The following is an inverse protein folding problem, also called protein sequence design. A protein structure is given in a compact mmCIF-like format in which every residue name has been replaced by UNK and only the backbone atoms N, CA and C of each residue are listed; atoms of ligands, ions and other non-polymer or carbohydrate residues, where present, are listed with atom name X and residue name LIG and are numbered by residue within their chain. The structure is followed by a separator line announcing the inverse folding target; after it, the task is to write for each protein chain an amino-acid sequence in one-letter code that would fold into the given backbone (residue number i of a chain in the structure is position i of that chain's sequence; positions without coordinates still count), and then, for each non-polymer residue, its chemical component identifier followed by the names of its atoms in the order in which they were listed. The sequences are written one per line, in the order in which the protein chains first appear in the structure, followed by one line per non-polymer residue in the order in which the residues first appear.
data_IF_851919343150
#
_entry.id   IF_851919343150
#
_cell.length_a   1.000
_cell.length_b   1.000
_cell.length_c   1.000
_cell.angle_alpha   90.00
_cell.angle_beta   90.00
_cell.angle_gamma   90.00
#
_symmetry.space_group_name_H-M   'P 1'
#
loop_
_entity.id
_entity.type
_entity.pdbx_description
1 polymer ?
#
# COMPACT_ATOMS: atom_id res chain seq x y z
N UNK A 1 10.49 41.93 4.22
CA UNK A 1 10.01 40.31 3.85
C UNK A 1 11.16 39.64 3.72
N UNK A 2 11.47 38.61 4.37
CA UNK A 2 12.41 37.86 4.36
C UNK A 2 11.54 36.61 4.35
N UNK A 3 11.91 35.88 2.93
CA UNK A 3 11.05 34.58 2.91
C UNK A 3 12.13 33.78 2.99
N UNK A 4 12.34 32.90 4.47
CA UNK A 4 13.28 32.12 5.14
C UNK A 4 12.85 30.31 4.41
N UNK A 5 14.14 30.11 3.68
CA UNK A 5 13.96 29.04 2.94
C UNK A 5 14.29 27.99 3.96
N UNK A 6 13.22 27.43 4.47
CA UNK A 6 12.78 26.32 5.09
C UNK A 6 12.60 24.59 4.91
N UNK A 7 12.38 24.49 3.35
CA UNK A 7 12.11 23.21 2.81
C UNK A 7 13.18 22.24 2.70
N UNK A 8 14.57 22.33 2.50
CA UNK A 8 15.58 21.63 2.12
C UNK A 8 15.96 20.96 3.73
N UNK A 9 16.00 20.95 5.12
CA UNK A 9 16.14 20.61 6.31
C UNK A 9 15.64 19.68 6.64
N UNK A 10 14.20 19.33 6.34
CA UNK A 10 13.54 18.15 6.85
C UNK A 10 13.73 16.66 5.90
N UNK A 11 14.01 16.79 4.65
CA UNK A 11 14.00 15.33 4.01
C UNK A 11 15.31 14.48 4.31
N UNK A 12 16.56 15.65 4.48
CA UNK A 12 17.83 15.35 5.06
C UNK A 12 18.05 14.38 6.40
N UNK A 13 17.23 14.85 7.38
CA UNK A 13 16.63 13.93 8.70
C UNK A 13 16.49 12.71 8.50
N UNK A 14 15.25 12.40 7.46
CA UNK A 14 14.60 10.98 7.46
C UNK A 14 15.84 10.08 6.84
N UNK A 15 16.39 10.49 6.14
CA UNK A 15 17.29 9.51 4.73
C UNK A 15 18.36 9.68 5.89
N UNK A 16 18.85 9.86 6.87
CA UNK A 16 19.79 10.01 7.98
C UNK A 16 20.16 7.99 8.42
N UNK A 17 21.51 8.13 8.77
CA UNK A 17 21.59 6.45 8.77
C UNK A 17 20.87 5.77 10.32
N UNK A 18 20.82 6.80 11.30
CA UNK A 18 20.15 6.67 12.67
C UNK A 18 18.75 6.18 12.56
N UNK A 19 18.08 7.52 11.93
CA UNK A 19 16.79 7.60 11.67
C UNK A 19 16.09 5.69 10.87
N UNK A 20 17.14 5.85 9.98
CA UNK A 20 16.77 4.29 9.05
C UNK A 20 16.90 2.92 10.08
N UNK A 21 17.69 2.96 10.40
CA UNK A 21 18.32 1.47 11.71
C UNK A 21 17.14 1.77 12.39
N UNK A 22 16.96 3.09 13.19
CA UNK A 22 15.79 2.92 14.32
C UNK A 22 14.46 2.57 13.52
N UNK A 23 14.19 2.63 12.25
CA UNK A 23 12.53 2.61 11.57
C UNK A 23 13.04 1.02 11.29
N UNK A 24 13.89 0.60 10.79
CA UNK A 24 14.20 -0.80 10.75
C UNK A 24 13.81 -1.90 11.77
N UNK A 25 14.67 -1.68 12.51
CA UNK A 25 14.97 -2.50 13.53
C UNK A 25 13.82 -2.32 15.15
N UNK A 26 13.60 -1.00 15.29
CA UNK A 26 12.12 -0.62 16.38
C UNK A 26 10.84 -0.38 15.92
N UNK A 27 10.58 0.52 15.01
CA UNK A 27 9.68 1.02 14.91
C UNK A 27 9.15 0.18 13.86
N UNK A 28 8.79 -0.51 12.71
CA UNK A 28 8.70 -1.31 11.87
C UNK A 28 8.15 -2.61 12.20
N UNK A 29 9.03 -3.20 13.14
CA UNK A 29 8.56 -4.23 14.02
C UNK A 29 7.62 -4.18 14.97
N UNK A 30 7.21 -2.54 15.61
CA UNK A 30 6.14 -2.46 16.11
C UNK A 30 5.01 -1.90 15.50
N UNK A 31 5.01 -1.51 14.66
CA UNK A 31 4.05 -1.30 13.49
C UNK A 31 3.13 -2.12 13.33
N UNK A 32 3.97 -3.57 12.91
CA UNK A 32 3.59 -4.56 12.05
C UNK A 32 2.97 -5.22 13.26
N UNK A 33 3.63 -5.60 14.76
CA UNK A 33 2.97 -5.93 15.78
C UNK A 33 1.81 -5.43 16.23
N UNK A 34 1.21 -3.79 15.91
CA UNK A 34 -0.02 -3.31 16.04
C UNK A 34 -0.68 -3.83 15.44
N UNK A 35 -0.59 -3.77 13.72
CA UNK A 35 -1.40 -3.81 12.99
C UNK A 35 -2.31 -5.07 12.67
N UNK A 36 -1.49 -6.32 13.16
CA UNK A 36 -1.56 -7.78 13.06
C UNK A 36 -2.23 -8.49 14.20
N UNK A 37 -1.76 -8.01 15.72
CA UNK A 37 -2.08 -8.41 16.41
C UNK A 37 -3.04 -7.36 17.33
N UNK A 38 -3.41 -6.19 17.10
CA UNK A 38 -4.50 -5.51 17.56
C UNK A 38 -4.97 -4.89 16.39
N UNK A 39 -5.66 -5.53 15.57
CA UNK A 39 -5.59 -4.69 14.22
C UNK A 39 -6.98 -3.67 14.34
N UNK A 40 -7.85 -3.60 15.29
CA UNK A 40 -8.52 -2.25 15.16
C UNK A 40 -7.73 -1.51 16.25
N UNK A 41 -7.97 -1.52 17.68
CA UNK A 41 -7.86 -0.82 18.61
C UNK A 41 -6.10 0.11 18.66
N UNK A 42 -5.71 -1.40 18.14
CA UNK A 42 -4.06 -0.73 17.74
C UNK A 42 -3.45 -0.01 16.83
N UNK A 43 -4.15 -0.47 15.56
CA UNK A 43 -4.09 0.13 14.58
C UNK A 43 -5.03 1.66 14.76
N UNK A 44 -6.03 1.75 15.56
CA UNK A 44 -6.59 3.17 15.54
C UNK A 44 -5.46 4.28 16.24
N UNK A 45 -4.93 3.33 17.58
CA UNK A 45 -3.62 4.22 18.63
C UNK A 45 -2.86 4.69 17.06
N UNK A 46 -2.32 4.21 16.44
CA UNK A 46 -1.32 4.26 15.77
C UNK A 46 -1.63 6.22 14.74
N UNK A 47 -3.37 6.14 14.81
CA UNK A 47 -3.71 7.37 13.71
C UNK A 47 -4.05 8.36 15.17
N UNK A 48 -4.32 8.03 16.13
CA UNK A 48 -5.00 9.08 17.09
C UNK A 48 -3.56 9.56 17.71
N UNK A 49 -3.18 9.20 18.15
CA UNK A 49 -1.80 9.55 19.15
C UNK A 49 -0.44 9.33 18.08
N UNK A 50 -0.37 10.32 17.03
CA UNK A 50 0.84 10.30 15.82
C UNK A 50 1.66 10.26 16.55
N UNK A 51 2.97 9.34 17.30
CA UNK A 51 4.40 9.63 17.94
C UNK A 51 5.14 10.81 17.06
N UNK A 52 6.10 11.16 17.58
CA UNK A 52 6.90 11.75 16.56
C UNK A 52 8.16 11.17 15.93
N UNK A 53 7.67 11.76 14.30
CA UNK A 53 7.93 11.17 13.59
C UNK A 53 7.43 10.20 12.91
N UNK A 54 6.23 10.30 12.85
CA UNK A 54 5.00 9.66 11.92
C UNK A 54 5.14 10.02 10.62
N UNK A 55 5.26 10.67 10.26
CA UNK A 55 5.47 11.47 8.77
C UNK A 55 6.78 10.88 8.14
N UNK A 56 8.06 10.70 8.38
CA UNK A 56 9.46 10.02 8.35
C UNK A 56 8.84 8.45 8.17
N UNK A 57 8.63 7.74 8.90
CA UNK A 57 8.01 6.63 8.96
C UNK A 57 7.14 6.00 8.01
N UNK A 58 5.65 6.90 7.52
CA UNK A 58 4.95 6.55 6.83
C UNK A 58 5.76 6.70 5.19
N UNK A 59 6.61 8.15 4.97
CA UNK A 59 7.71 8.17 3.94
C UNK A 59 8.63 6.59 3.78
N UNK A 60 9.44 6.31 4.74
CA UNK A 60 9.90 5.02 4.91
C UNK A 60 9.20 3.60 4.22
N UNK A 61 8.30 3.72 5.07
CA UNK A 61 7.38 2.42 4.70
C UNK A 61 6.94 1.91 3.25
N UNK A 62 6.22 3.71 2.91
CA UNK A 62 6.25 3.74 1.49
C UNK A 62 7.03 3.60 0.62
N UNK A 63 8.18 4.29 0.74
CA UNK A 63 9.46 3.80 -0.24
C UNK A 63 9.94 2.02 0.20
N UNK A 64 9.97 1.55 1.40
CA UNK A 64 9.96 -0.10 1.26
C UNK A 64 9.19 -0.60 0.21
N UNK A 65 7.37 0.16 0.38
CA UNK A 65 6.78 -1.03 -0.62
C UNK A 65 7.42 -0.63 -1.89
N UNK A 66 7.48 0.71 -2.31
CA UNK A 66 7.89 0.84 -3.93
C UNK A 66 9.13 0.07 -4.34
N UNK A 67 10.30 -0.20 -3.29
CA UNK A 67 11.14 -1.01 -3.21
C UNK A 67 11.13 -2.64 -3.66
N UNK A 68 9.97 -2.77 -3.11
CA UNK A 68 9.26 -4.11 -3.12
C UNK A 68 8.83 -4.64 -3.76
N UNK A 69 8.30 -3.65 -4.65
CA UNK A 69 7.48 -3.56 -5.78
C UNK A 69 8.30 -3.43 -7.14
N UNK A 70 9.58 -2.87 -7.00
CA UNK A 70 10.45 -2.65 -7.78
C UNK A 70 11.11 -4.00 -7.98
N UNK A 71 11.65 -4.57 -7.45
CA UNK A 71 12.57 -5.76 -6.57
C UNK A 71 11.60 -7.04 -7.46
N UNK A 72 10.30 -7.40 -6.75
CA UNK A 72 9.77 -8.48 -6.56
C UNK A 72 9.13 -8.89 -8.11
N UNK A 73 9.11 -8.20 -9.49
CA UNK A 73 8.85 -8.24 -10.80
C UNK A 73 10.18 -8.89 -11.72
N UNK A 74 11.02 -8.22 -11.21
CA UNK A 74 12.62 -8.82 -11.15
C UNK A 74 13.03 -10.64 -11.05
N UNK A 75 12.68 -10.47 -9.62
CA UNK A 75 12.95 -12.03 -8.89
C UNK A 75 11.95 -13.32 -9.61
N UNK A 76 10.84 -12.50 -9.84
CA UNK A 76 9.76 -13.63 -10.40
C UNK A 76 10.16 -13.72 -12.14
N UNK A 77 10.65 -12.85 -12.20
CA UNK A 77 10.81 -13.36 -13.54
C UNK A 77 11.92 -14.53 -14.23
N UNK A 78 11.26 -15.39 -15.13
CA UNK A 78 12.34 -16.51 -15.51
C UNK A 78 13.62 -16.06 -16.04
N UNK A 79 14.47 -16.63 -16.42
CA UNK A 79 15.68 -16.24 -17.43
C UNK A 79 15.61 -15.21 -18.55
N UNK A 80 14.20 -15.63 -19.35
CA UNK A 80 13.69 -15.34 -20.66
C UNK A 80 12.95 -13.98 -20.40
N UNK A 81 12.37 -13.81 -19.18
CA UNK A 81 11.79 -12.85 -19.19
C UNK A 81 12.42 -11.66 -18.27
N UNK A 82 13.42 -11.81 -17.91
CA UNK A 82 14.38 -10.98 -17.15
C UNK A 82 15.15 -9.66 -17.88
N UNK A 83 15.34 -10.52 -19.24
CA UNK A 83 15.70 -10.01 -20.58
C UNK A 83 14.97 -8.87 -21.64
N UNK A 84 13.82 -9.56 -21.29
CA UNK A 84 12.59 -8.58 -21.61
C UNK A 84 12.13 -7.20 -20.67
N UNK A 85 12.84 -7.67 -19.89
CA UNK A 85 12.53 -6.42 -18.52
C UNK A 85 13.25 -5.51 -18.58
N UNK A 86 13.21 -4.36 -18.83
CA UNK A 86 13.75 -3.20 -18.90
C UNK A 86 13.35 -2.24 -17.55
N UNK A 87 14.78 -1.91 -16.45
CA UNK A 87 14.58 -1.38 -15.86
C UNK A 87 13.50 0.07 -15.63
N UNK A 88 12.85 0.64 -16.57
CA UNK A 88 11.74 1.50 -16.86
C UNK A 88 10.98 0.75 -16.64
N UNK A 89 10.40 -0.46 -16.87
CA UNK A 89 9.21 -1.08 -16.63
C UNK A 89 8.81 -1.65 -15.18
N UNK A 90 10.41 -2.03 -14.59
CA UNK A 90 10.38 -1.94 -13.39
C UNK A 90 10.50 -0.45 -12.25
N UNK A 91 10.77 0.26 -12.47
CA UNK A 91 10.71 1.58 -11.74
C UNK A 91 8.97 2.09 -12.19
N UNK A 92 8.36 1.42 -13.72
CA UNK A 92 7.11 2.00 -13.27
C UNK A 92 6.17 0.98 -12.85
N UNK A 93 6.63 -0.03 -12.13
CA UNK A 93 5.76 -1.47 -11.19
C UNK A 93 6.39 -0.73 -9.64
N UNK A 94 7.20 0.23 -9.33
CA UNK A 94 7.68 0.49 -8.18
C UNK A 94 6.37 1.92 -7.62
N UNK A 95 6.56 2.60 -9.10
CA UNK A 95 6.06 4.08 -8.99
C UNK A 95 4.40 3.60 -8.70
N UNK A 96 4.11 2.94 -9.53
CA UNK A 96 2.21 2.42 -9.26
C UNK A 96 1.94 2.51 -7.98
N UNK A 97 3.06 1.26 -7.02
CA UNK A 97 2.32 0.67 -5.70
C UNK A 97 2.34 2.14 -5.23
N UNK A 98 3.74 3.03 -5.18
CA UNK A 98 3.54 4.57 -4.71
C UNK A 98 2.40 5.56 -4.85
N UNK A 99 1.85 5.39 -6.54
CA UNK A 99 0.49 6.31 -6.54
C UNK A 99 -0.32 5.65 -5.80
N UNK A 100 -0.83 3.87 -5.46
CA UNK A 100 -1.56 3.75 -4.35
C UNK A 100 -2.14 4.56 -3.68
N UNK A 101 -0.95 3.98 -2.63
CA UNK A 101 -0.72 4.59 -1.59
C UNK A 101 -0.52 6.07 -1.64
N UNK A 102 -0.21 6.96 -2.43
CA UNK A 102 -0.30 8.28 -2.31
C UNK A 102 -2.40 8.81 -2.67
N UNK A 103 -3.24 8.03 -2.86
CA UNK A 103 -4.65 8.52 -3.83
C UNK A 103 -5.06 7.73 -2.17
N UNK A 104 -4.66 6.46 -1.58
CA UNK A 104 -5.21 6.41 -0.54
C UNK A 104 -4.84 7.63 0.29
N UNK A 105 -3.98 7.92 0.61
CA UNK A 105 -4.10 8.99 1.64
C UNK A 105 -4.63 10.76 1.56
N UNK A 106 -4.83 10.60 -0.16
CA UNK A 106 -5.45 12.19 -0.20
C UNK A 106 -6.77 11.59 -0.03
N UNK A 107 -7.51 10.45 -0.50
CA UNK A 107 -9.02 10.52 -0.31
C UNK A 107 -9.00 10.25 1.01
N UNK A 108 -8.67 9.91 2.05
CA UNK A 108 -7.83 9.28 3.98
C UNK A 108 -8.58 11.37 3.52
N UNK A 109 -7.42 12.26 3.32
CA UNK A 109 -7.39 13.22 3.65
C UNK A 109 -8.72 14.14 2.98
N UNK A 110 -9.13 13.79 1.82
CA UNK A 110 -10.04 15.12 1.51
C UNK A 110 -11.33 14.16 2.62
N UNK A 111 -12.25 12.79 2.67
CA UNK A 111 -13.16 12.63 3.40
C UNK A 111 -12.88 13.28 4.85
N UNK A 112 -11.68 13.54 5.68
CA UNK A 112 -11.47 14.15 6.87
C UNK A 112 -11.61 15.59 6.57
N UNK A 113 -11.00 15.89 5.78
CA UNK A 113 -11.76 17.26 5.76
C UNK A 113 -12.83 17.92 5.39
N UNK A 114 -14.05 17.31 5.55
CA UNK A 114 -15.22 17.19 5.58
C UNK A 114 -16.31 17.69 6.98
N UNK A 115 -15.00 16.65 7.98
CA UNK A 115 -14.79 16.77 9.80
C UNK A 115 -14.28 17.65 9.91
N UNK A 116 -12.97 18.17 10.00
CA UNK A 116 -12.26 18.98 10.13
C UNK A 116 -10.83 19.68 9.59
N UNK A 117 -10.06 19.63 10.15
CA UNK A 117 -8.55 20.58 9.59
C UNK A 117 -7.72 19.62 9.28
N UNK A 118 -7.46 18.15 8.73
CA UNK A 118 -6.41 17.45 8.71
C UNK A 118 -5.06 17.52 8.28
N UNK A 119 -3.98 17.39 8.37
CA UNK A 119 -2.40 17.63 8.13
C UNK A 119 -2.26 16.74 7.29
N UNK A 120 -2.37 17.08 5.92
CA UNK A 120 -1.90 15.85 4.87
C UNK A 120 -0.71 14.77 5.23
N UNK A 121 0.77 15.57 5.72
CA UNK A 121 1.48 14.59 6.25
C UNK A 121 1.46 13.36 7.18
N UNK A 122 -0.04 13.90 8.03
CA UNK A 122 -0.29 13.06 8.83
C UNK A 122 -0.85 11.61 8.31
N UNK A 123 -1.88 12.24 7.06
CA UNK A 123 -2.50 11.38 6.13
C UNK A 123 -1.65 10.37 4.91
N UNK A 124 -0.60 10.61 5.45
CA UNK A 124 0.17 9.82 4.45
C UNK A 124 0.59 8.01 5.11
N UNK A 125 0.37 8.17 6.58
CA UNK A 125 0.22 6.91 7.49
C UNK A 125 -0.88 5.85 7.16
N UNK A 126 -1.59 6.73 6.58
CA UNK A 126 -2.92 5.54 6.28
C UNK A 126 -2.78 5.11 4.41
N UNK A 127 -1.51 5.83 4.00
CA UNK A 127 -1.56 5.51 2.84
C UNK A 127 -0.36 4.10 2.74
N UNK A 128 0.43 4.64 3.45
CA UNK A 128 2.00 3.71 4.11
C UNK A 128 1.37 2.56 4.74
N UNK A 129 0.28 2.75 5.30
CA UNK A 129 -0.22 1.20 6.27
C UNK A 129 -1.09 0.39 5.37
N UNK A 130 -1.89 0.87 4.44
CA UNK A 130 -2.47 0.12 2.89
C UNK A 130 -1.56 -0.22 2.09
N UNK A 131 -0.27 0.14 2.23
CA UNK A 131 1.20 -0.58 1.81
C UNK A 131 1.51 -1.94 2.27
N UNK A 132 1.21 -1.89 3.46
CA UNK A 132 1.43 -3.28 3.97
C UNK A 132 0.54 -4.81 3.70
N UNK A 133 -0.35 -4.07 3.27
CA UNK A 133 -1.61 -5.16 2.38
C UNK A 133 -1.39 -5.41 1.04
N UNK A 134 -0.36 -4.12 0.19
CA UNK A 134 0.20 -4.23 -1.20
C UNK A 134 1.45 -5.70 -0.91
N UNK A 135 2.44 -4.99 0.39
CA UNK A 135 3.58 -6.08 0.46
C UNK A 135 2.70 -7.67 0.86
N UNK A 136 1.71 -7.65 1.17
CA UNK A 136 1.02 -8.99 1.59
C UNK A 136 0.48 -9.59 -0.02
N UNK A 137 -0.25 -8.50 -1.05
CA UNK A 137 -0.45 -9.00 -2.28
C UNK A 137 1.08 -9.76 -2.55
N UNK A 138 1.80 -9.26 -2.92
CA UNK A 138 3.08 -9.57 -3.28
C UNK A 138 3.34 -11.04 -3.13
N UNK A 139 3.30 -11.61 -1.35
CA UNK A 139 3.49 -12.45 -0.81
C UNK A 139 2.54 -13.53 -1.08
N UNK A 140 1.19 -12.93 -1.75
CA UNK A 140 0.32 -14.22 -2.59
C UNK A 140 0.94 -14.79 -3.55
N UNK A 141 1.10 -13.27 -4.20
CA UNK A 141 1.41 -13.46 -5.96
C UNK A 141 2.79 -14.55 -6.03
N UNK A 142 3.66 -14.56 -4.88
CA UNK A 142 4.85 -15.57 -4.75
C UNK A 142 4.36 -16.92 -4.66
N UNK A 143 3.63 -16.95 -3.35
CA UNK A 143 2.82 -18.33 -3.25
C UNK A 143 2.05 -18.89 -4.02
N UNK A 144 1.89 -17.91 -4.89
CA UNK A 144 0.53 -18.67 -6.21
C UNK A 144 2.02 -19.10 -7.19
N UNK A 145 3.18 -18.50 -7.52
CA UNK A 145 4.03 -18.49 -7.97
C UNK A 145 4.94 -20.62 -8.02
N UNK A 146 5.07 -20.22 -6.65
CA UNK A 146 5.66 -21.78 -6.14
C UNK A 146 4.98 -22.44 -5.67
N UNK A 147 3.62 -22.07 -5.68
CA UNK A 147 2.53 -24.16 -5.90
C UNK A 147 1.81 -23.95 -6.63
N UNK A 148 1.67 -23.25 -7.82
CA UNK A 148 0.64 -22.61 -8.97
C UNK A 148 1.68 -23.09 -10.41
N UNK A 149 2.27 -24.09 -10.58
CA UNK A 149 3.00 -24.57 -11.25
C UNK A 149 2.05 -25.37 -12.28
N UNK A 150 1.01 -25.87 -12.05
CA UNK A 150 -0.29 -26.60 -12.47
C UNK A 150 -1.58 -26.26 -12.55
N UNK A 151 -1.93 -24.73 -12.65
CA UNK A 151 -3.08 -24.57 -13.24
C UNK A 151 -3.43 -24.04 -14.80
N UNK A 152 -4.28 -25.10 -14.94
CA UNK A 152 -4.82 -25.18 -16.33
C UNK A 152 -5.04 -24.21 -16.55
N UNK A 153 -5.21 -23.42 -17.92
CA UNK A 153 -6.52 -22.45 -17.90
C UNK A 153 -8.03 -22.60 -18.31
N UNK A 154 -8.14 -23.76 -18.31
CA UNK A 154 -9.43 -24.85 -18.87
C UNK A 154 -9.99 -25.05 -17.15
N UNK A 155 -9.89 -25.37 -16.03
CA UNK A 155 -9.83 -25.38 -14.77
C UNK A 155 -10.20 -23.81 -14.50
N UNK A 156 -9.80 -22.77 -14.93
CA UNK A 156 -10.23 -21.37 -14.41
C UNK A 156 -11.40 -20.88 -15.52
N UNK A 157 -12.30 -21.71 -16.35
CA UNK A 157 -13.79 -21.95 -17.24
C UNK A 157 -14.86 -22.35 -16.11
N UNK A 158 -14.23 -23.16 -15.25
CA UNK A 158 -15.39 -23.75 -14.52
C UNK A 158 -15.24 -22.87 -12.63
N UNK A 159 -16.15 -22.33 -12.46
CA UNK A 159 -16.44 -22.19 -10.71
C UNK A 159 -15.50 -23.36 -10.06
N UNK A 160 -16.27 -23.98 -10.19
CA UNK A 160 -15.81 -24.92 -9.17
C UNK A 160 -14.09 -25.56 -9.31
N UNK A 161 -13.48 -25.50 -10.19
CA UNK A 161 -12.26 -25.44 -10.80
C UNK A 161 -11.04 -24.19 -10.20
N UNK A 162 -11.98 -23.31 -10.44
CA UNK A 162 -11.46 -21.75 -10.15
C UNK A 162 -11.24 -22.20 -8.22
N UNK A 163 -12.14 -22.53 -7.51
CA UNK A 163 -12.63 -22.98 -6.17
C UNK A 163 -11.64 -23.89 -5.73
N UNK A 164 -10.99 -24.75 -6.36
CA UNK A 164 -10.39 -25.90 -6.53
C UNK A 164 -9.37 -25.59 -6.50
N UNK A 165 -8.89 -24.24 -7.51
CA UNK A 165 -6.53 -24.18 -7.85
C UNK A 165 -6.67 -23.22 -7.31
N UNK A 166 -7.49 -21.95 -7.05
CA UNK A 166 -7.07 -20.94 -6.28
C UNK A 166 -8.29 -20.17 -5.23
N UNK A 167 -9.20 -21.15 -4.99
CA UNK A 167 -10.09 -20.82 -3.86
C UNK A 167 -9.27 -20.38 -2.06
N UNK A 168 -8.24 -21.16 -1.98
CA UNK A 168 -7.59 -20.53 -0.98
C UNK A 168 -6.92 -19.40 -1.44
N UNK A 169 -6.47 -19.05 -2.46
CA UNK A 169 -5.70 -17.80 -2.51
C UNK A 169 -6.63 -16.90 -2.72
N UNK A 170 -8.20 -17.27 -3.08
CA UNK A 170 -8.98 -15.79 -2.96
C UNK A 170 -9.30 -15.33 -1.62
N UNK A 171 -9.40 -16.43 -0.49
CA UNK A 171 -9.51 -16.39 0.82
C UNK A 171 -8.28 -15.17 1.18
N UNK A 172 -7.04 -15.65 0.86
CA UNK A 172 -6.32 -14.05 1.12
C UNK A 172 -6.43 -12.99 0.45
N UNK A 173 -6.23 -12.88 -0.77
CA UNK A 173 -6.74 -12.08 -1.72
C UNK A 173 -8.22 -10.58 -0.71
N UNK A 174 -9.48 -11.30 -0.51
CA UNK A 174 -10.43 -10.91 0.69
C UNK A 174 -10.25 -10.98 1.64
N UNK A 175 -9.44 -11.39 2.52
CA UNK A 175 -8.75 -11.15 3.93
C UNK A 175 -7.53 -9.51 3.84
N UNK A 176 -7.18 -9.65 2.62
CA UNK A 176 -5.97 -8.31 2.30
C UNK A 176 -6.93 -7.24 2.09
N UNK A 177 -7.66 -7.49 1.50
CA UNK A 177 -8.50 -6.26 1.29
C UNK A 177 -9.46 -5.82 2.46
N UNK A 178 -9.80 -6.96 3.13
CA UNK A 178 -10.56 -6.16 4.55
C UNK A 178 -9.75 -5.97 5.45
N UNK A 179 -8.44 -6.39 5.33
CA UNK A 179 -7.55 -5.72 6.12
C UNK A 179 -7.08 -4.19 5.52
N UNK A 180 -6.77 -3.71 4.48
CA UNK A 180 -6.96 -2.52 3.80
C UNK A 180 -8.01 -1.45 4.19
N UNK A 181 -9.30 -1.87 4.47
CA UNK A 181 -10.71 -1.74 4.44
C UNK A 181 -10.56 -1.04 6.20
N UNK A 182 -10.04 -2.38 6.83
CA UNK A 182 -9.80 -1.96 8.23
C UNK A 182 -8.86 -0.89 8.55
N UNK A 183 -7.76 -0.67 7.88
CA UNK A 183 -6.70 0.36 8.16
C UNK A 183 -7.24 2.07 8.02
N UNK A 184 -8.28 1.38 6.90
CA UNK A 184 -9.36 2.72 6.44
C UNK A 184 -9.52 3.51 6.81
N UNK A 185 -10.98 2.76 7.56
CA UNK A 185 -11.53 2.64 8.61
C UNK A 185 -11.11 3.15 9.91
N UNK A 186 -10.32 2.63 10.59
CA UNK A 186 -9.59 3.27 11.85
C UNK A 186 -9.21 4.31 11.59
N UNK A 187 -8.18 4.71 10.61
CA UNK A 187 -7.79 6.43 10.07
C UNK A 187 -9.09 7.00 10.33
N UNK A 188 -10.54 6.99 9.60
CA UNK A 188 -11.50 7.96 10.08
C UNK A 188 -11.93 8.11 11.43
N UNK A 189 -12.14 6.88 11.67
CA UNK A 189 -12.49 6.81 13.64
C UNK A 189 -11.43 7.59 14.27
N UNK A 190 -10.64 7.42 13.91
CA UNK A 190 -9.43 8.35 14.94
C UNK A 190 -9.79 9.58 14.49
N UNK A 191 -9.93 9.84 13.39
CA UNK A 191 -10.18 11.63 12.97
C UNK A 191 -12.12 11.93 13.76
N UNK A 192 -12.69 11.00 14.33
CA UNK A 192 -13.97 11.73 15.07
C UNK A 192 -14.81 11.28 13.75
N UNK A 193 -14.75 10.53 12.93
CA UNK A 193 -15.96 10.38 12.13
C UNK A 193 -16.80 9.28 12.47
N UNK A 194 -17.88 9.19 12.42
CA UNK A 194 -19.44 8.51 12.69
C UNK A 194 -18.47 7.20 12.15
N UNK A 195 -19.11 6.35 13.10
CA UNK A 195 -18.67 5.07 13.04
C UNK A 195 -19.56 4.37 11.63
N UNK A 196 -20.66 4.35 11.61
CA UNK A 196 -21.69 4.21 10.41
C UNK A 196 -20.96 4.61 9.12
N UNK A 197 -20.60 6.25 9.05
CA UNK A 197 -20.12 6.89 8.05
C UNK A 197 -18.63 5.89 7.68
N UNK A 198 -17.46 5.80 8.50
CA UNK A 198 -16.63 5.25 8.36
C UNK A 198 -16.63 3.77 7.93
N UNK A 199 -17.79 2.52 7.81
CA UNK A 199 -18.15 1.41 8.02
C UNK A 199 -18.43 1.45 6.27
N UNK A 200 -19.11 2.68 5.67
CA UNK A 200 -19.84 2.64 4.20
C UNK A 200 -18.76 3.04 3.37
N UNK A 201 -18.20 4.20 3.62
CA UNK A 201 -17.12 4.84 2.96
C UNK A 201 -15.65 4.50 2.46
N UNK A 202 -15.22 3.31 3.70
CA UNK A 202 -13.75 2.63 3.90
C UNK A 202 -13.78 1.73 2.38
N UNK A 203 -14.89 0.95 2.16
CA UNK A 203 -14.72 0.27 1.05
C UNK A 203 -14.80 0.56 -0.23
N UNK A 204 -15.46 1.96 -0.26
CA UNK A 204 -15.62 1.93 -1.57
C UNK A 204 -14.25 3.03 -1.66
N UNK A 205 -13.99 3.99 -0.55
CA UNK A 205 -12.18 4.79 -0.54
C UNK A 205 -11.27 3.45 -1.53
N UNK A 206 -11.23 1.94 -0.47
CA UNK A 206 -10.01 1.22 -0.96
C UNK A 206 -10.75 0.81 -2.19
N UNK A 207 -11.85 0.38 -2.89
CA UNK A 207 -12.68 0.13 -4.43
C UNK A 207 -12.01 1.32 -5.20
N UNK A 208 -12.04 2.27 -4.84
CA UNK A 208 -12.02 3.40 -5.68
C UNK A 208 -10.75 3.90 -6.05
N UNK A 209 -9.75 3.90 -4.66
CA UNK A 209 -8.69 4.04 -5.12
C UNK A 209 -7.44 2.92 -6.22
N UNK A 210 -7.99 1.84 -5.33
CA UNK A 210 -8.05 0.09 -6.66
C UNK A 210 -8.04 0.54 -8.18
N UNK A 211 -9.44 1.16 -8.33
CA UNK A 211 -9.82 1.57 -9.71
C UNK A 211 -8.81 2.59 -10.23
N UNK A 212 -9.14 3.83 -9.83
CA UNK A 212 -8.14 5.18 -10.12
C UNK A 212 -6.60 4.50 -10.48
N UNK A 213 -5.80 3.57 -9.55
CA UNK A 213 -4.50 2.95 -9.89
C UNK A 213 -4.65 1.78 -11.18
N UNK A 214 -5.45 1.47 -11.06
CA UNK A 214 -5.53 0.36 -11.99
C UNK A 214 -5.79 1.43 -13.59
N UNK A 215 -6.26 1.90 -13.75
CA UNK A 215 -6.57 3.04 -15.03
C UNK A 215 -5.06 3.79 -15.06
N UNK A 216 -4.83 4.40 -14.43
CA UNK A 216 -3.80 4.91 -14.34
C UNK A 216 -2.27 4.05 -14.83
N UNK A 217 -1.96 2.68 -14.13
CA UNK A 217 -1.15 2.21 -14.21
C UNK A 217 -1.35 1.42 -15.15
N UNK A 218 -2.89 1.05 -16.55
CA UNK A 218 -2.93 0.46 -17.85
C UNK A 218 -2.31 1.34 -18.54
N UNK A 219 -2.51 2.82 -18.68
CA UNK A 219 -2.23 4.16 -19.20
C UNK A 219 -0.32 3.77 -18.95
N UNK A 220 0.41 3.54 -17.72
CA UNK A 220 1.64 3.85 -17.39
C UNK A 220 2.19 3.22 -18.10
N UNK A 221 2.06 1.65 -18.05
CA UNK A 221 2.21 0.02 -18.04
C UNK A 221 2.57 -0.29 -19.90
N UNK A 222 1.17 0.47 -20.21
CA UNK A 222 1.39 -0.23 -22.01
C UNK A 222 2.30 0.91 -22.11
N UNK A 223 3.08 0.16 -23.03
CA UNK A 223 3.85 0.75 -24.48
C UNK A 223 2.91 1.69 -24.97
N UNK A 224 3.43 3.16 -25.11
CA UNK A 224 2.96 3.84 -26.35
C UNK A 224 3.05 3.29 -27.79
N UNK A 225 1.94 3.01 -28.02
CA UNK A 225 2.09 1.85 -29.31
C UNK A 225 2.52 3.25 -30.97
N UNK A 226 4.16 2.70 -31.35
CA UNK A 226 4.37 2.83 -32.60
C UNK A 226 3.77 2.82 -33.71
N UNK A 227 2.36 2.54 -33.19
CA UNK A 227 1.11 2.76 -34.86
C UNK A 227 0.21 3.70 -34.43
#
# INVERSE_FOLDING_TARGET
MEASNQSSGATAGIMDKENLKSFYKKQLPGILKTVFLKPVNGTYDLFKQPGEGVYGNALLLMLSTMILYFLTPYILAGKYLREILSFGMLLKCGLVAGLFMLIISTLSFGIKSISGKPVFKQELLTGALCGIGLVLLLVVVLLVKMFGSSVNVYDMMNPAGIIRSIGFMMVFIVYIFLFMINIFQQSLRASGTQETISWYISPIAIMFAFYITGKLAAEFLMPSSPF
#
